data_IF_111466789628
#
_entry.id   IF_111466789628
#
_cell.length_a   1.000
_cell.length_b   1.000
_cell.length_c   1.000
_cell.angle_alpha   90.00
_cell.angle_beta   90.00
_cell.angle_gamma   90.00
#
_symmetry.space_group_name_H-M   'P 1'
#
loop_
_entity.id
_entity.type
_entity.pdbx_description
1 polymer ?
#
# COMPACT_ATOMS: atom_id res chain seq x y z
N UNK A 1 -49.41 -23.86 29.93
CA UNK A 1 -48.54 -22.61 29.31
C UNK A 1 -47.29 -22.21 30.59
N UNK A 2 -46.31 -22.82 29.89
CA UNK A 2 -45.09 -22.27 31.25
C UNK A 2 -44.29 -20.91 30.28
N UNK A 3 -44.67 -20.04 31.20
CA UNK A 3 -43.83 -18.37 30.65
C UNK A 3 -42.62 -18.91 31.15
N UNK A 4 -41.69 -18.96 30.18
CA UNK A 4 -40.20 -18.82 30.35
C UNK A 4 -39.98 -17.45 30.71
N UNK A 5 -39.67 -16.91 31.49
CA UNK A 5 -39.50 -15.85 32.20
C UNK A 5 -37.86 -16.15 31.31
N UNK A 6 -37.96 -14.93 30.58
CA UNK A 6 -37.05 -14.25 29.31
C UNK A 6 -36.10 -13.32 31.03
N UNK A 7 -35.24 -14.44 31.37
CA UNK A 7 -33.72 -13.57 32.27
C UNK A 7 -32.98 -12.74 30.73
N UNK A 8 -33.30 -11.30 31.00
CA UNK A 8 -32.67 -10.10 30.61
C UNK A 8 -31.48 -10.13 31.18
N UNK A 9 -30.48 -11.03 30.74
CA UNK A 9 -29.40 -10.92 31.59
C UNK A 9 -28.64 -9.31 31.14
N UNK A 10 -29.02 -8.42 32.45
CA UNK A 10 -28.03 -7.39 32.76
C UNK A 10 -26.95 -7.30 31.86
N UNK A 11 -26.79 -6.36 30.63
CA UNK A 11 -25.58 -6.20 30.03
C UNK A 11 -24.47 -5.12 31.26
N UNK A 12 -23.59 -5.88 30.91
CA UNK A 12 -21.77 -5.36 32.18
C UNK A 12 -21.35 -4.39 31.99
N UNK A 13 -21.43 -3.34 32.97
CA UNK A 13 -20.23 -2.41 32.49
C UNK A 13 -19.06 -2.74 32.05
N UNK A 14 -18.07 -2.08 31.36
CA UNK A 14 -16.93 -2.48 31.22
C UNK A 14 -15.68 -2.54 32.80
N UNK A 15 -15.74 -4.18 32.74
CA UNK A 15 -14.52 -4.20 33.96
C UNK A 15 -13.63 -3.33 34.11
N UNK A 16 -12.77 -3.46 32.99
CA UNK A 16 -11.08 -3.01 32.86
C UNK A 16 -11.48 -1.92 31.05
N UNK A 17 -10.33 -1.36 31.14
CA UNK A 17 -9.54 -0.87 29.94
C UNK A 17 -9.24 -1.86 28.86
N UNK A 18 -9.43 -2.07 27.51
CA UNK A 18 -8.79 -2.64 26.47
C UNK A 18 -7.49 -2.12 26.07
N UNK A 19 -6.30 -3.13 26.43
CA UNK A 19 -4.90 -2.99 26.15
C UNK A 19 -4.74 -3.01 24.86
N UNK A 20 -4.01 -2.22 24.11
CA UNK A 20 -3.86 -2.27 22.16
C UNK A 20 -2.14 -2.17 22.70
N UNK A 21 -1.49 -3.09 21.89
CA UNK A 21 -0.48 -3.60 21.80
C UNK A 21 0.13 -3.33 20.47
N UNK A 22 1.27 -2.30 20.30
CA UNK A 22 2.15 -1.76 19.03
C UNK A 22 3.32 -2.43 19.19
N UNK A 23 3.13 -3.60 17.97
CA UNK A 23 4.24 -4.64 17.74
C UNK A 23 5.18 -4.22 16.79
N UNK A 24 5.92 -3.70 16.32
CA UNK A 24 6.89 -3.34 15.45
C UNK A 24 8.13 -3.00 15.71
N UNK A 25 9.23 -3.00 14.69
CA UNK A 25 10.09 -1.78 14.99
C UNK A 25 10.07 -0.84 15.28
N UNK A 26 10.72 0.26 15.97
CA UNK A 26 10.55 1.75 16.50
C UNK A 26 10.24 2.34 15.62
N UNK A 27 11.37 2.89 14.62
CA UNK A 27 11.18 3.55 13.40
C UNK A 27 9.54 3.76 12.92
N UNK A 28 8.78 2.53 13.04
CA UNK A 28 7.36 2.05 12.56
C UNK A 28 6.37 2.98 14.02
N UNK A 29 6.35 2.58 14.90
CA UNK A 29 5.95 2.54 16.26
C UNK A 29 6.14 3.58 16.42
N UNK A 30 6.98 5.01 16.65
CA UNK A 30 7.71 6.28 17.07
C UNK A 30 7.04 6.67 16.28
N UNK A 31 6.29 6.47 14.90
CA UNK A 31 6.35 7.61 13.35
C UNK A 31 5.68 8.54 14.00
N UNK A 32 5.82 9.56 13.26
CA UNK A 32 4.66 10.76 13.63
C UNK A 32 3.22 10.27 13.40
N UNK A 33 2.93 9.22 12.26
CA UNK A 33 1.47 9.40 11.68
C UNK A 33 1.06 8.56 13.12
N UNK A 34 1.86 7.28 13.64
CA UNK A 34 1.33 6.35 14.63
C UNK A 34 1.11 6.96 15.64
N UNK A 35 1.77 8.08 16.10
CA UNK A 35 2.00 8.89 17.41
C UNK A 35 0.49 9.73 17.20
N UNK A 36 0.48 10.40 16.01
CA UNK A 36 -0.48 11.28 15.93
C UNK A 36 -1.88 10.38 16.33
N UNK A 37 -1.95 9.70 15.51
CA UNK A 37 -3.47 8.56 15.51
C UNK A 37 -3.63 7.87 16.73
N UNK A 38 -2.33 7.14 17.68
CA UNK A 38 -2.44 6.70 18.55
C UNK A 38 -2.97 7.34 20.11
N UNK A 39 -2.22 8.90 19.70
CA UNK A 39 -2.79 9.81 20.57
C UNK A 39 -4.05 10.32 20.29
N UNK A 40 -4.88 10.52 19.28
CA UNK A 40 -6.20 10.72 19.05
C UNK A 40 -7.49 9.46 19.62
N UNK A 41 -6.88 8.66 19.37
CA UNK A 41 -7.44 7.53 19.68
C UNK A 41 -7.43 7.41 21.49
N UNK A 42 -7.04 7.83 22.01
CA UNK A 42 -6.86 7.94 23.64
C UNK A 42 -7.83 8.89 23.85
N UNK A 43 -7.27 10.23 22.82
CA UNK A 43 -8.55 10.86 23.53
C UNK A 43 -10.21 11.16 23.68
N UNK A 44 -10.09 10.30 22.60
CA UNK A 44 -11.73 9.76 21.55
C UNK A 44 -12.19 8.76 22.96
N UNK A 45 -11.54 7.59 23.15
CA UNK A 45 -11.67 6.44 23.81
C UNK A 45 -11.11 5.97 25.05
N UNK A 46 -9.61 7.21 25.41
CA UNK A 46 -9.24 6.88 26.62
C UNK A 46 -9.72 6.17 27.76
N UNK A 47 -11.09 6.17 27.91
CA UNK A 47 -12.13 5.58 29.09
C UNK A 47 -12.27 4.05 28.93
N UNK A 48 -12.17 3.52 27.67
CA UNK A 48 -12.63 2.35 27.43
C UNK A 48 -11.10 1.74 26.44
N UNK A 49 -10.01 2.18 26.65
CA UNK A 49 -8.75 1.69 25.76
C UNK A 49 -7.55 2.28 26.37
N UNK A 50 -6.86 1.82 26.50
CA UNK A 50 -4.92 2.05 26.10
C UNK A 50 -4.00 1.93 25.73
N UNK A 51 -2.77 2.08 25.49
CA UNK A 51 -1.94 1.43 24.19
C UNK A 51 -0.52 1.31 25.15
N UNK A 52 0.19 0.92 24.72
CA UNK A 52 1.80 0.93 24.64
C UNK A 52 2.54 0.00 23.62
N UNK A 53 3.66 0.46 23.42
CA UNK A 53 4.85 0.15 22.18
C UNK A 53 5.35 -1.21 23.01
N UNK A 54 5.41 -2.25 22.30
CA UNK A 54 6.62 -3.21 22.80
C UNK A 54 8.02 -3.25 22.86
N UNK A 55 8.75 -2.97 24.05
CA UNK A 55 10.16 -2.72 23.56
C UNK A 55 11.13 -3.43 22.40
N UNK A 56 11.65 -2.99 21.87
CA UNK A 56 12.00 -3.61 20.95
C UNK A 56 13.14 -4.36 21.42
N UNK A 57 14.26 -4.52 22.46
CA UNK A 57 15.05 -5.50 23.11
C UNK A 57 14.09 -7.01 23.61
N UNK A 58 12.71 -6.52 23.60
CA UNK A 58 11.82 -7.94 24.05
C UNK A 58 11.18 -8.45 22.53
N UNK A 59 10.65 -7.66 21.56
CA UNK A 59 10.80 -8.15 20.13
C UNK A 59 12.20 -8.47 20.07
N UNK A 60 13.01 -8.76 19.56
CA UNK A 60 14.02 -9.14 19.50
C UNK A 60 14.69 -10.25 20.32
N UNK A 61 15.11 -10.30 20.78
CA UNK A 61 15.43 -11.03 22.63
C UNK A 61 14.96 -11.90 23.03
N UNK A 62 14.14 -11.37 23.71
CA UNK A 62 13.24 -12.24 24.48
C UNK A 62 12.30 -13.09 23.85
N UNK A 63 12.23 -14.22 24.86
CA UNK A 63 11.04 -15.49 24.41
C UNK A 63 9.78 -14.71 24.18
N UNK A 64 8.54 -15.65 23.54
CA UNK A 64 7.12 -15.02 23.13
C UNK A 64 6.73 -15.28 24.46
N UNK A 65 6.60 -16.09 25.19
CA UNK A 65 6.29 -15.96 26.63
C UNK A 65 6.61 -14.58 27.58
N UNK A 66 7.64 -14.06 27.80
CA UNK A 66 8.04 -12.33 28.56
C UNK A 66 7.23 -11.46 27.80
N UNK A 67 6.77 -12.05 26.57
CA UNK A 67 6.39 -11.05 25.70
C UNK A 67 4.81 -10.15 26.60
N UNK A 68 5.00 -8.69 26.94
CA UNK A 68 3.74 -7.75 27.39
C UNK A 68 2.51 -8.32 27.19
N UNK A 69 1.38 -8.57 28.07
CA UNK A 69 0.00 -8.81 27.48
C UNK A 69 -0.53 -7.89 26.82
N UNK A 70 -1.57 -8.19 25.54
CA UNK A 70 -2.57 -7.08 24.94
C UNK A 70 -3.39 -7.74 24.95
N UNK A 71 -4.75 -7.09 24.94
CA UNK A 71 -6.38 -7.38 24.12
C UNK A 71 -6.53 -7.29 22.69
N UNK A 72 -5.65 -5.92 22.26
CA UNK A 72 -5.84 -6.13 20.88
C UNK A 72 -4.50 -5.77 20.27
N UNK A 73 -4.10 -6.09 19.20
CA UNK A 73 -2.52 -6.09 18.23
C UNK A 73 -2.37 -5.68 17.28
N UNK A 74 -1.32 -4.59 17.19
CA UNK A 74 -1.49 -3.93 15.80
C UNK A 74 0.14 -4.67 15.97
N UNK A 75 0.36 -5.13 14.61
CA UNK A 75 1.68 -5.59 14.56
C UNK A 75 2.33 -5.42 13.13
N UNK A 76 3.01 -5.03 12.63
CA UNK A 76 3.65 -4.84 11.18
C UNK A 76 5.25 -5.45 11.16
N UNK A 77 5.08 -5.98 9.64
CA UNK A 77 6.11 -6.57 9.30
C UNK A 77 7.16 -5.36 8.62
N UNK A 78 8.38 -5.36 8.94
CA UNK A 78 9.68 -4.64 8.30
C UNK A 78 11.00 -5.26 8.22
N UNK A 79 11.76 -4.98 7.18
CA UNK A 79 13.23 -5.79 7.20
C UNK A 79 13.54 -6.38 8.20
N UNK A 80 13.52 -5.89 9.80
CA UNK A 80 14.65 -6.57 10.72
C UNK A 80 13.24 -6.74 11.95
N UNK A 81 12.10 -6.79 11.56
CA UNK A 81 10.60 -7.56 12.41
C UNK A 81 10.65 -8.92 12.32
N UNK A 82 10.92 -9.91 13.10
CA UNK A 82 10.91 -11.25 13.39
C UNK A 82 9.45 -11.52 13.04
N UNK A 83 8.85 -11.03 12.28
CA UNK A 83 7.04 -11.58 12.04
C UNK A 83 6.50 -13.50 12.35
N UNK A 84 7.13 -14.11 12.08
CA UNK A 84 7.45 -15.84 12.69
C UNK A 84 7.32 -15.94 14.06
N UNK A 85 8.11 -14.68 15.07
CA UNK A 85 8.04 -14.62 16.19
C UNK A 85 6.41 -14.05 16.91
N UNK A 86 6.22 -12.87 16.10
CA UNK A 86 5.09 -12.05 16.56
C UNK A 86 3.92 -13.16 15.72
N UNK A 87 3.85 -14.14 14.84
CA UNK A 87 2.33 -14.75 14.65
C UNK A 87 2.76 -15.59 16.11
N UNK A 88 3.72 -16.80 16.40
CA UNK A 88 3.48 -17.49 17.17
C UNK A 88 3.36 -16.93 19.07
N UNK A 89 3.59 -15.72 18.49
CA UNK A 89 3.29 -14.50 20.34
C UNK A 89 1.77 -14.79 19.98
N UNK A 90 0.91 -14.37 18.68
CA UNK A 90 0.00 -13.87 18.27
C UNK A 90 -1.19 -15.84 18.56
N UNK A 91 -0.61 -16.86 18.29
CA UNK A 91 -0.88 -17.92 18.89
C UNK A 91 -0.83 -18.63 20.43
N UNK A 92 -0.13 -18.09 20.90
CA UNK A 92 0.08 -17.88 22.16
C UNK A 92 -0.89 -17.19 23.09
N UNK A 93 -0.99 -16.41 22.86
CA UNK A 93 -1.77 -15.37 23.54
C UNK A 93 -3.26 -14.82 23.00
N UNK A 94 -3.44 -15.34 21.79
CA UNK A 94 -4.65 -14.86 21.12
C UNK A 94 -5.49 -13.47 21.27
N UNK A 95 -4.51 -12.27 20.79
CA UNK A 95 -5.08 -10.97 21.23
C UNK A 95 -6.17 -11.48 19.52
N UNK A 96 -7.17 -9.85 19.99
CA UNK A 96 -7.62 -9.15 18.42
C UNK A 96 -7.12 -8.63 17.55
N UNK A 97 -6.20 -9.39 16.86
CA UNK A 97 -5.80 -8.88 15.48
C UNK A 97 -6.03 -8.06 14.69
N UNK A 98 -5.18 -6.45 14.66
CA UNK A 98 -5.63 -5.37 13.70
C UNK A 98 -5.36 -5.99 12.26
N UNK A 99 -4.13 -6.40 11.80
CA UNK A 99 -4.11 -6.72 10.52
C UNK A 99 -3.67 -8.04 10.83
N UNK A 100 -3.74 -9.01 10.20
CA UNK A 100 -3.85 -10.47 9.44
C UNK A 100 -2.22 -10.85 9.67
N UNK A 101 -1.36 -11.20 10.31
CA UNK A 101 0.43 -11.43 10.34
C UNK A 101 0.33 -12.22 9.67
N UNK A 102 -0.27 -13.48 9.06
CA UNK A 102 -0.14 -14.76 8.38
C UNK A 102 -0.04 -13.87 6.87
N UNK A 103 -1.38 -13.16 6.50
CA UNK A 103 -1.41 -12.78 5.63
C UNK A 103 -0.73 -10.97 4.82
N UNK A 104 0.35 -11.00 5.88
CA UNK A 104 1.89 -10.16 5.95
C UNK A 104 2.87 -10.92 5.02
N UNK A 105 2.78 -11.86 4.75
CA UNK A 105 3.81 -12.80 4.04
C UNK A 105 3.19 -12.65 2.80
N UNK A 106 2.27 -12.56 2.76
CA UNK A 106 1.16 -12.70 1.08
C UNK A 106 1.79 -11.17 0.62
N UNK A 107 2.51 -10.11 1.17
CA UNK A 107 2.16 -9.03 0.72
C UNK A 107 3.53 -8.92 0.06
N UNK A 108 4.44 -9.72 0.46
CA UNK A 108 6.02 -9.49 0.25
C UNK A 108 6.39 -10.61 -1.09
N UNK A 109 5.80 -11.37 -1.15
CA UNK A 109 5.81 -11.71 -2.83
C UNK A 109 4.86 -11.16 -3.63
N UNK A 110 5.01 -10.38 -4.26
CA UNK A 110 4.30 -9.79 -5.91
C UNK A 110 3.34 -10.76 -6.75
N UNK A 111 3.80 -12.07 -6.95
CA UNK A 111 3.23 -13.36 -7.68
C UNK A 111 2.00 -13.34 -6.45
N UNK A 112 2.35 -13.60 -5.47
CA UNK A 112 0.77 -14.03 -3.92
C UNK A 112 0.05 -13.16 -4.27
N UNK A 113 0.21 -11.42 -4.63
CA UNK A 113 -0.29 -10.35 -4.54
C UNK A 113 -1.08 -10.48 -6.00
N UNK A 114 -0.92 -10.73 -6.62
CA UNK A 114 -1.40 -10.57 -7.90
C UNK A 114 -2.35 -12.08 -8.39
N UNK A 115 -2.27 -13.10 -7.74
CA UNK A 115 -3.15 -14.44 -7.65
C UNK A 115 -4.53 -13.95 -6.33
N UNK A 116 -3.72 -13.39 -5.54
CA UNK A 116 -5.12 -12.83 -4.92
C UNK A 116 -5.91 -11.66 -5.45
N UNK A 117 -5.47 -10.81 -6.44
CA UNK A 117 -6.14 -10.14 -7.01
C UNK A 117 -7.34 -10.48 -7.99
N UNK A 118 -6.72 -11.78 -8.64
CA UNK A 118 -6.79 -12.19 -9.25
C UNK A 118 -8.16 -13.63 -8.87
N UNK A 119 -8.03 -13.31 -7.82
CA UNK A 119 -9.31 -14.87 -7.09
C UNK A 119 -9.92 -13.62 -6.48
N UNK A 120 -9.86 -12.54 -6.34
CA UNK A 120 -11.09 -11.43 -5.75
C UNK A 120 -11.77 -11.07 -6.86
N UNK A 121 -11.20 -11.30 -8.18
CA UNK A 121 -11.80 -10.18 -9.71
C UNK A 121 -11.44 -8.73 -9.33
N UNK A 122 -10.29 -8.53 -8.60
CA UNK A 122 -9.64 -6.93 -8.28
C UNK A 122 -9.07 -6.84 -10.22
N UNK A 123 -9.33 -5.64 -10.60
CA UNK A 123 -8.71 -5.48 -11.79
C UNK A 123 -6.77 -4.92 -11.59
N UNK A 124 -6.42 -5.67 -12.52
CA UNK A 124 -4.62 -5.28 -12.19
C UNK A 124 -3.77 -5.69 -13.94
N UNK A 125 -2.87 -5.27 -14.17
CA UNK A 125 -2.59 -5.14 -15.09
C UNK A 125 -2.17 -6.58 -15.64
N UNK A 126 -2.06 -7.26 -17.31
CA UNK A 126 -2.23 -8.27 -17.33
C UNK A 126 -0.38 -8.74 -17.19
N UNK A 127 -0.45 -9.88 -16.86
CA UNK A 127 0.70 -10.54 -16.28
C UNK A 127 1.70 -11.50 -16.36
N UNK A 128 2.93 -12.05 -16.73
CA UNK A 128 3.22 -13.13 -16.65
C UNK A 128 4.40 -13.55 -15.57
N UNK A 129 4.68 -14.59 -15.34
CA UNK A 129 6.10 -14.61 -14.22
C UNK A 129 7.27 -15.60 -14.77
N UNK A 130 8.51 -14.99 -14.96
CA UNK A 130 9.44 -16.07 -15.19
C UNK A 130 10.21 -16.53 -14.04
N UNK A 131 10.04 -17.54 -13.38
CA UNK A 131 11.46 -18.25 -12.40
C UNK A 131 12.23 -19.03 -12.56
N UNK A 132 13.26 -18.48 -12.01
CA UNK A 132 14.62 -18.69 -12.16
C UNK A 132 14.88 -19.65 -11.31
N UNK A 133 15.63 -20.45 -11.23
CA UNK A 133 16.34 -21.41 -10.47
C UNK A 133 15.85 -21.83 -9.11
N UNK A 134 14.40 -21.68 -9.03
CA UNK A 134 13.62 -23.15 -8.21
C UNK A 134 13.75 -24.56 -8.69
N UNK A 135 13.70 -25.24 -7.97
CA UNK A 135 13.89 -27.00 -8.26
C UNK A 135 12.77 -27.42 -8.77
N UNK A 136 11.74 -27.17 -8.47
CA UNK A 136 10.32 -27.87 -8.08
C UNK A 136 9.23 -27.11 -9.00
N UNK A 137 9.32 -26.02 -9.93
CA UNK A 137 8.60 -25.44 -11.09
C UNK A 137 9.20 -25.60 -12.66
N UNK A 138 7.72 -25.89 -13.24
CA UNK A 138 8.36 -26.22 -14.46
C UNK A 138 8.96 -24.91 -15.70
N UNK A 139 9.91 -25.68 -16.03
CA UNK A 139 11.06 -24.57 -17.12
C UNK A 139 9.95 -23.62 -17.50
N UNK A 140 10.08 -22.18 -17.08
CA UNK A 140 9.17 -21.25 -17.94
C UNK A 140 9.59 -20.91 -18.98
N UNK A 141 8.95 -21.28 -20.53
CA UNK A 141 8.93 -20.81 -21.74
C UNK A 141 9.06 -19.60 -21.78
N UNK A 142 10.44 -19.08 -22.11
CA UNK A 142 10.51 -17.39 -22.26
C UNK A 142 11.58 -17.34 -23.69
N UNK A 143 11.16 -16.59 -23.96
CA UNK A 143 11.89 -15.71 -25.38
C UNK A 143 11.88 -14.18 -25.30
N UNK A 144 12.83 -13.91 -25.95
CA UNK A 144 13.04 -11.69 -25.75
C UNK A 144 13.61 -11.85 -27.42
N UNK A 145 12.49 -11.10 -27.82
CA UNK A 145 12.79 -10.20 -28.95
C UNK A 145 12.95 -8.66 -28.76
N UNK A 146 13.05 -8.01 -29.83
CA UNK A 146 13.71 -6.46 -30.01
C UNK A 146 12.24 -5.79 -29.17
N UNK A 147 11.31 -5.72 -29.58
CA UNK A 147 10.44 -5.52 -28.86
C UNK A 147 9.13 -5.86 -28.50
N UNK A 148 9.59 -7.31 -27.92
CA UNK A 148 8.65 -8.26 -27.10
C UNK A 148 9.20 -9.12 -26.39
N UNK A 149 8.25 -9.62 -25.74
CA UNK A 149 8.82 -10.88 -24.83
C UNK A 149 7.65 -11.67 -25.02
N UNK A 150 8.00 -13.18 -24.97
CA UNK A 150 7.24 -14.31 -24.78
C UNK A 150 7.26 -15.30 -23.52
N UNK A 151 6.04 -14.71 -22.93
CA UNK A 151 6.17 -16.18 -21.34
C UNK A 151 5.38 -16.91 -21.78
N UNK A 152 5.43 -18.12 -21.48
CA UNK A 152 4.27 -19.80 -22.06
C UNK A 152 3.81 -19.27 -23.02
N UNK A 153 3.65 -18.79 -24.00
CA UNK A 153 3.31 -18.81 -25.61
C UNK A 153 2.39 -16.96 -25.29
N UNK A 154 1.97 -16.51 -24.46
CA UNK A 154 1.77 -14.65 -24.29
C UNK A 154 2.92 -13.92 -24.82
N UNK A 155 2.42 -12.95 -25.42
CA UNK A 155 3.25 -12.14 -25.59
C UNK A 155 2.62 -10.68 -25.44
N UNK A 156 3.98 -9.76 -24.78
CA UNK A 156 4.02 -8.71 -24.29
C UNK A 156 4.86 -7.99 -24.89
N UNK A 157 4.45 -6.75 -25.44
CA UNK A 157 4.81 -6.20 -26.62
C UNK A 157 5.32 -4.53 -25.60
N UNK A 158 5.98 -4.39 -26.01
CA UNK A 158 6.93 -3.10 -25.47
C UNK A 158 6.35 -1.89 -25.97
N UNK A 159 5.67 -0.58 -24.83
CA UNK A 159 5.97 -0.78 -23.30
C UNK A 159 5.52 -1.78 -22.23
N UNK A 160 6.35 -2.63 -21.69
CA UNK A 160 6.04 -3.46 -20.71
C UNK A 160 6.79 -3.35 -19.24
N UNK A 161 6.49 -3.44 -18.16
CA UNK A 161 6.93 -3.33 -16.92
C UNK A 161 7.80 -4.74 -16.32
N UNK A 162 8.98 -5.04 -15.97
CA UNK A 162 9.33 -6.03 -15.12
C UNK A 162 9.65 -5.59 -13.46
N UNK A 163 8.94 -6.39 -12.66
CA UNK A 163 8.98 -6.18 -11.34
C UNK A 163 9.87 -7.59 -10.64
N UNK A 164 10.74 -7.29 -9.48
CA UNK A 164 11.37 -8.36 -8.76
C UNK A 164 10.11 -8.92 -8.12
N UNK A 165 10.10 -10.82 -8.11
CA UNK A 165 9.51 -10.80 -7.59
C UNK A 165 8.77 -10.29 -6.14
N UNK A 166 10.18 -10.44 -5.07
CA UNK A 166 10.23 -9.35 -4.07
C UNK A 166 9.43 -8.10 -3.86
N UNK A 167 8.05 -8.07 -3.29
CA UNK A 167 7.73 -7.02 -3.19
C UNK A 167 8.90 -5.80 -2.17
N UNK A 168 9.54 -6.33 -1.83
CA UNK A 168 10.70 -5.04 -0.94
C UNK A 168 11.68 -4.62 -2.00
N UNK A 169 12.50 -5.46 -3.09
CA UNK A 169 12.80 -4.81 -3.97
C UNK A 169 12.12 -4.35 -4.98
N UNK A 170 12.63 -2.90 -4.56
CA UNK A 170 11.96 -2.01 -5.57
C UNK A 170 12.57 -1.12 -7.31
N UNK A 171 13.80 -2.24 -7.73
CA UNK A 171 14.23 -1.78 -8.92
C UNK A 171 13.54 -2.95 -10.04
N UNK A 172 12.36 -1.86 -10.16
CA UNK A 172 11.29 -2.04 -11.10
C UNK A 172 11.44 -1.10 -12.42
N UNK A 173 11.37 -2.28 -13.74
CA UNK A 173 12.20 -1.49 -14.85
C UNK A 173 10.89 -1.25 -16.12
N UNK A 174 11.11 -0.51 -16.28
CA UNK A 174 10.32 -0.54 -18.06
C UNK A 174 10.88 0.01 -19.17
N UNK A 175 10.42 -0.71 -20.02
CA UNK A 175 11.32 -1.43 -21.27
C UNK A 175 10.30 -0.37 -22.22
N UNK A 176 11.29 0.22 -23.47
CA UNK A 176 10.37 1.04 -24.57
C UNK A 176 11.08 0.29 -25.86
N UNK A 177 10.33 0.68 -26.63
CA UNK A 177 9.89 0.13 -27.74
C UNK A 177 11.17 0.67 -28.71
N UNK A 178 11.18 0.20 -29.66
CA UNK A 178 12.61 0.72 -30.67
C UNK A 178 12.19 1.91 -31.73
N UNK A 179 10.95 1.97 -31.95
CA UNK A 179 9.71 3.26 -32.40
C UNK A 179 10.16 4.31 -31.08
N UNK A 180 10.00 4.35 -30.22
CA UNK A 180 10.15 5.12 -28.95
C UNK A 180 11.43 5.62 -28.68
N UNK A 181 12.47 5.04 -29.39
CA UNK A 181 13.65 5.21 -29.20
C UNK A 181 15.00 4.15 -28.42
N UNK A 182 13.92 3.11 -27.98
CA UNK A 182 14.55 1.62 -27.30
C UNK A 182 14.93 1.96 -25.85
N UNK A 183 15.65 1.55 -25.34
CA UNK A 183 16.50 1.31 -23.63
C UNK A 183 15.30 1.16 -22.65
N UNK A 184 15.41 1.66 -21.40
CA UNK A 184 14.62 1.32 -20.18
C UNK A 184 15.08 2.48 -19.40
N UNK A 185 13.70 2.63 -18.67
CA UNK A 185 13.53 3.25 -17.42
C UNK A 185 13.59 2.18 -15.93
N UNK A 186 14.88 2.92 -14.99
CA UNK A 186 14.76 2.20 -13.71
C UNK A 186 14.66 2.49 -12.81
N UNK A 187 13.73 1.76 -12.11
CA UNK A 187 13.16 2.73 -10.95
C UNK A 187 13.72 2.24 -9.94
N UNK A 188 13.80 2.83 -8.62
CA UNK A 188 14.84 2.59 -7.29
C UNK A 188 14.08 3.38 -6.29
N UNK A 189 14.44 2.69 -5.26
CA UNK A 189 13.64 3.73 -3.86
C UNK A 189 14.55 4.64 -3.92
N UNK A 190 13.87 5.48 -3.37
CA UNK A 190 13.77 7.10 -4.04
C UNK A 190 15.36 7.59 -2.92
N UNK A 191 16.21 8.43 -3.73
CA UNK A 191 17.75 8.77 -3.21
C UNK A 191 17.27 10.11 -3.52
N UNK A 192 16.93 11.04 -2.91
CA UNK A 192 17.09 12.60 -2.70
C UNK A 192 16.06 13.10 -3.57
N UNK A 193 16.45 13.63 -4.47
CA UNK A 193 15.42 14.05 -5.07
C UNK A 193 15.41 12.62 -6.81
N UNK A 194 15.61 11.73 -6.78
CA UNK A 194 15.35 10.92 -8.14
C UNK A 194 14.31 9.74 -7.56
N UNK A 195 13.66 9.36 -8.30
CA UNK A 195 13.10 8.10 -7.98
C UNK A 195 13.08 6.95 -9.47
N UNK A 196 13.87 7.27 -10.35
CA UNK A 196 14.07 6.55 -11.39
C UNK A 196 15.59 7.29 -12.25
N UNK A 197 15.53 6.44 -12.86
CA UNK A 197 16.41 7.12 -14.14
C UNK A 197 16.69 6.56 -16.00
N UNK A 198 17.03 7.08 -16.81
CA UNK A 198 17.16 5.98 -17.96
C UNK A 198 18.57 5.38 -18.25
N UNK A 199 18.32 4.73 -19.02
CA UNK A 199 19.37 3.84 -19.65
C UNK A 199 19.17 2.93 -21.14
N UNK A 200 20.50 3.11 -21.89
CA UNK A 200 20.19 2.85 -23.03
C UNK A 200 19.97 1.21 -23.20
N UNK A 201 20.19 0.43 -22.26
CA UNK A 201 20.10 -1.28 -22.51
C UNK A 201 18.14 -1.30 -22.46
N UNK A 202 18.09 -1.95 -23.93
CA UNK A 202 16.98 -2.92 -24.16
C UNK A 202 16.77 -4.03 -23.20
N UNK A 203 17.59 -4.79 -23.12
CA UNK A 203 17.54 -6.47 -22.84
C UNK A 203 16.76 -6.62 -21.32
N UNK A 204 16.34 -7.55 -21.01
CA UNK A 204 15.47 -7.86 -20.04
C UNK A 204 16.55 -8.19 -19.00
N UNK A 205 16.41 -8.39 -17.57
CA UNK A 205 17.39 -9.10 -16.92
C UNK A 205 17.32 -10.78 -16.60
N UNK A 206 18.35 -11.40 -16.39
CA UNK A 206 17.74 -12.66 -16.78
C UNK A 206 18.68 -13.23 -15.75
N UNK A 207 19.08 -12.89 -14.61
CA UNK A 207 19.72 -12.90 -13.05
C UNK A 207 18.53 -12.72 -12.10
N UNK A 208 17.58 -13.79 -11.69
CA UNK A 208 16.62 -13.39 -11.02
C UNK A 208 15.30 -14.17 -11.09
N UNK A 209 14.57 -13.82 -10.67
CA UNK A 209 12.94 -14.30 -11.22
C UNK A 209 11.80 -13.05 -11.34
N UNK A 210 11.44 -12.63 -12.18
CA UNK A 210 10.15 -11.15 -12.22
C UNK A 210 9.27 -11.29 -12.70
N UNK A 211 8.21 -10.77 -12.55
CA UNK A 211 7.11 -10.52 -13.30
C UNK A 211 7.14 -9.50 -14.46
N UNK A 212 6.70 -9.61 -15.21
CA UNK A 212 6.21 -9.18 -16.45
C UNK A 212 4.81 -8.53 -16.92
N UNK A 213 4.69 -7.34 -16.91
CA UNK A 213 3.22 -6.86 -16.79
C UNK A 213 3.39 -5.69 -18.04
N UNK A 214 1.83 -5.67 -18.60
CA UNK A 214 1.57 -4.77 -19.86
C UNK A 214 1.63 -3.67 -18.65
N UNK A 215 2.36 -2.75 -19.57
CA UNK A 215 1.96 -1.12 -19.52
C UNK A 215 0.97 -0.27 -18.99
N UNK A 216 0.56 0.27 -18.07
CA UNK A 216 -0.68 0.78 -18.10
C UNK A 216 -0.28 2.34 -18.30
N UNK A 217 -0.65 2.69 -19.43
CA UNK A 217 -0.69 4.65 -19.62
C UNK A 217 -1.20 5.41 -18.71
N UNK A 218 -1.35 5.51 -17.69
CA UNK A 218 -1.77 6.32 -16.69
C UNK A 218 -1.70 7.62 -16.42
N UNK A 219 -1.38 8.33 -17.48
CA UNK A 219 -1.53 9.97 -17.49
C UNK A 219 -0.06 10.02 -16.61
N UNK A 220 0.79 9.55 -16.57
CA UNK A 220 2.23 10.13 -15.46
C UNK A 220 1.81 10.21 -14.04
N UNK A 221 0.69 9.89 -13.66
CA UNK A 221 0.43 10.12 -11.75
C UNK A 221 0.57 8.59 -11.46
N UNK A 222 0.78 8.32 -10.43
CA UNK A 222 0.25 7.71 -9.47
C UNK A 222 -0.99 7.63 -8.62
N UNK A 223 -2.45 6.80 -8.26
CA UNK A 223 -3.35 7.09 -7.33
C UNK A 223 -2.71 6.10 -5.86
N UNK A 224 -2.40 6.78 -4.94
CA UNK A 224 -1.64 6.18 -3.90
C UNK A 224 -3.00 6.08 -3.01
N UNK A 225 -3.74 5.01 -2.56
CA UNK A 225 -4.41 4.29 -1.46
C UNK A 225 -4.43 4.29 -0.31
N UNK A 226 -4.92 4.83 0.67
CA UNK A 226 -4.92 4.10 2.19
C UNK A 226 -6.15 4.15 2.77
N UNK A 227 -6.35 2.45 2.78
CA UNK A 227 -7.77 1.98 3.31
C UNK A 227 -7.76 1.85 5.04
N UNK A 228 -8.89 2.34 5.70
CA UNK A 228 -8.53 1.75 6.77
C UNK A 228 -9.88 1.43 7.08
N UNK A 229 -9.74 -0.07 7.34
CA UNK A 229 -11.43 -1.20 7.46
C UNK A 229 -11.76 -1.30 5.88
N UNK A 230 -12.98 -1.79 5.64
CA UNK A 230 -13.74 -2.16 4.51
C UNK A 230 -14.59 -0.26 4.17
N UNK A 231 -14.47 0.28 4.57
CA UNK A 231 -15.20 1.42 4.52
C UNK A 231 -14.83 2.62 4.59
N UNK A 232 -13.58 3.15 4.68
CA UNK A 232 -12.90 4.37 4.40
C UNK A 232 -11.67 4.02 3.39
N UNK A 233 -11.11 5.01 2.58
CA UNK A 233 -9.76 5.08 2.05
C UNK A 233 -9.76 6.55 1.53
N UNK A 234 -8.89 7.08 1.70
CA UNK A 234 -7.65 8.21 1.73
C UNK A 234 -6.88 7.89 0.15
N UNK A 235 -7.00 8.92 -0.73
CA UNK A 235 -6.51 8.63 -1.87
C UNK A 235 -5.64 10.07 -2.42
N UNK A 236 -4.54 10.03 -2.70
CA UNK A 236 -3.45 10.94 -3.16
C UNK A 236 -2.81 10.24 -4.25
N UNK A 237 -2.43 11.43 -5.40
CA UNK A 237 -1.81 11.20 -6.40
C UNK A 237 -0.37 12.04 -6.42
N UNK A 238 0.55 11.51 -6.82
CA UNK A 238 1.99 11.75 -7.23
C UNK A 238 2.56 11.51 -8.99
N UNK A 239 3.34 12.38 -9.07
CA UNK A 239 3.66 12.15 -10.06
C UNK A 239 4.64 10.83 -10.30
N UNK A 240 4.00 9.77 -11.37
CA UNK A 240 4.42 8.27 -11.62
C UNK A 240 6.42 7.98 -11.74
N UNK A 241 6.95 7.51 -11.11
CA UNK A 241 8.80 7.87 -11.62
C UNK A 241 8.66 6.87 -12.64
N UNK A 242 8.09 6.36 -13.18
CA UNK A 242 8.23 6.22 -15.01
C UNK A 242 8.19 7.33 -15.74
N UNK A 243 7.96 8.46 -15.02
CA UNK A 243 7.76 9.77 -16.12
C UNK A 243 9.36 10.16 -16.84
N UNK A 244 9.93 10.57 -15.46
CA UNK A 244 10.94 11.21 -16.14
C UNK A 244 12.11 11.10 -14.63
N UNK A 245 11.70 10.40 -13.86
CA UNK A 245 12.20 10.28 -12.30
C UNK A 245 12.60 11.58 -11.64
N UNK A 246 12.04 12.53 -11.70
CA UNK A 246 11.91 13.59 -10.96
C UNK A 246 11.32 13.52 -9.89
N UNK A 247 11.32 14.06 -8.61
CA UNK A 247 10.58 13.84 -7.30
C UNK A 247 10.51 15.54 -7.28
N UNK A 248 8.68 16.07 -7.60
CA UNK A 248 8.40 17.20 -7.09
C UNK A 248 8.35 17.59 -5.58
N UNK A 249 8.63 18.60 -5.64
CA UNK A 249 8.33 19.37 -3.87
C UNK A 249 8.54 19.98 -3.94
N UNK A 250 7.72 20.83 -3.25
CA UNK A 250 6.79 22.09 -2.15
C UNK A 250 8.21 22.83 -1.97
N UNK A 251 7.88 24.41 -1.52
CA UNK A 251 9.34 24.71 -0.82
C UNK A 251 9.70 24.51 0.60
N UNK A 252 9.02 23.46 1.50
CA UNK A 252 9.00 22.98 1.90
C UNK A 252 9.94 21.68 2.09
N UNK A 253 10.51 21.15 0.73
CA UNK A 253 11.28 19.70 1.09
C UNK A 253 9.98 19.07 0.81
N UNK A 254 8.90 18.78 1.10
CA UNK A 254 7.75 17.52 0.89
C UNK A 254 7.53 17.73 -0.28
N UNK A 255 6.93 16.24 -0.84
CA UNK A 255 6.65 15.62 -2.49
C UNK A 255 5.59 16.44 -2.73
N UNK A 256 5.40 16.57 -3.43
CA UNK A 256 3.93 17.32 -4.24
C UNK A 256 2.95 16.01 -4.39
N UNK A 257 2.25 16.22 -3.25
CA UNK A 257 0.72 15.70 -3.55
C UNK A 257 -0.67 15.93 -3.87
N UNK A 258 -1.20 15.45 -4.69
CA UNK A 258 -2.76 16.19 -4.61
C UNK A 258 -3.56 15.21 -4.24
N UNK A 259 -4.65 15.63 -3.38
CA UNK A 259 -5.60 15.27 -3.62
C UNK A 259 -6.72 14.56 -4.43
N UNK A 260 -7.24 13.14 -4.51
CA UNK A 260 -7.97 12.31 -5.50
C UNK A 260 -9.03 11.33 -4.65
N UNK A 261 -10.11 12.04 -5.19
CA UNK A 261 -11.55 11.57 -4.89
C UNK A 261 -11.92 9.72 -5.52
N UNK A 262 -12.11 9.56 -5.00
CA UNK A 262 -12.04 7.56 -5.19
C UNK A 262 -13.60 7.66 -5.52
N UNK A 263 -13.55 7.06 -6.76
CA UNK A 263 -14.93 6.63 -7.72
C UNK A 263 -15.47 5.40 -6.85
N UNK A 264 -17.34 5.57 -6.97
CA UNK A 264 -17.33 4.11 -6.33
C UNK A 264 -17.10 2.53 -6.65
N UNK A 265 -16.71 2.79 -8.09
CA UNK A 265 -15.65 1.33 -8.70
C UNK A 265 -14.52 1.14 -7.34
N UNK A 266 -13.51 2.36 -7.73
CA UNK A 266 -12.53 2.69 -6.76
C UNK A 266 -12.43 2.11 -5.26
N UNK A 267 -13.56 2.49 -4.59
CA UNK A 267 -14.00 2.59 -3.26
C UNK A 267 -14.38 1.06 -3.17
N UNK A 268 -14.76 0.17 -4.08
CA UNK A 268 -15.42 -1.37 -4.10
C UNK A 268 -14.04 -1.87 -4.36
N UNK A 269 -12.92 -1.56 -4.90
CA UNK A 269 -11.53 -1.87 -4.86
C UNK A 269 -11.08 -1.95 -3.71
N UNK A 270 -11.09 -1.06 -3.12
CA UNK A 270 -10.52 -0.38 -1.67
C UNK A 270 -11.23 -1.54 -0.60
N UNK A 271 -12.31 -1.99 -0.62
CA UNK A 271 -13.25 -2.89 0.25
C UNK A 271 -12.50 -4.69 -0.06
N UNK A 272 -12.82 -4.30 -1.34
CA UNK A 272 -12.18 -5.96 -1.52
C UNK A 272 -10.54 -5.84 -1.16
N UNK A 273 -9.80 -5.23 -1.47
CA UNK A 273 -8.47 -5.19 -0.36
C UNK A 273 -7.94 -5.31 0.33
N UNK A 274 -8.78 -4.72 1.54
CA UNK A 274 -9.16 -5.00 2.76
C UNK A 274 -9.31 -6.24 3.46
N UNK A 275 -10.50 -6.66 2.60
CA UNK A 275 -10.88 -8.09 3.23
C UNK A 275 -10.32 -9.05 2.59
N UNK A 276 -9.55 -9.19 1.37
CA UNK A 276 -8.94 -10.18 0.91
C UNK A 276 -7.68 -10.47 1.07
N UNK A 277 -7.25 -9.25 1.67
CA UNK A 277 -5.56 -9.11 2.43
C UNK A 277 -5.37 -9.15 4.06
N UNK A 278 -7.31 -9.46 4.18
CA UNK A 278 -7.17 -9.11 5.70
C UNK A 278 -6.42 -8.10 6.59
N UNK A 279 -6.11 -7.40 5.64
CA UNK A 279 -5.46 -6.06 6.38
C UNK A 279 -6.11 -4.58 6.63
N UNK A 280 -6.38 -4.66 7.71
CA UNK A 280 -7.44 -3.56 8.40
C UNK A 280 -6.92 -2.16 7.55
N UNK A 281 -5.63 -1.61 7.92
CA UNK A 281 -4.98 -1.01 7.59
C UNK A 281 -4.31 -0.80 6.31
N UNK A 282 -4.42 -0.56 5.13
CA UNK A 282 -3.72 -0.86 4.07
C UNK A 282 -3.82 0.24 3.01
N UNK A 283 -2.16 -0.03 2.62
CA UNK A 283 -1.77 0.90 1.64
C UNK A 283 -1.83 0.31 -0.05
N UNK A 284 -1.85 1.28 -0.69
CA UNK A 284 -2.10 0.24 -2.36
C UNK A 284 -2.25 1.62 -3.31
N UNK A 285 -1.38 0.88 -4.56
CA UNK A 285 -1.37 1.40 -5.89
C UNK A 285 -2.24 1.37 -6.87
N UNK A 286 -2.99 2.46 -7.50
CA UNK A 286 -3.48 2.50 -8.84
C UNK A 286 -3.80 3.49 -9.80
N UNK A 287 -3.74 2.65 -10.45
CA UNK A 287 -3.24 3.20 -12.23
C UNK A 287 -4.66 3.28 -12.71
N UNK A 288 -5.05 4.76 -13.47
CA UNK A 288 -6.31 5.09 -13.75
C UNK A 288 -6.24 5.32 -15.26
N UNK A 289 -6.33 4.24 -16.47
CA UNK A 289 -6.30 4.42 -17.69
C UNK A 289 -7.66 4.24 -18.51
N UNK A 290 -8.17 4.72 -19.66
CA UNK A 290 -9.11 4.05 -20.23
C UNK A 290 -10.22 4.40 -19.53
N UNK A 291 -11.01 4.89 -18.38
CA UNK A 291 -11.95 4.80 -17.87
C UNK A 291 -11.99 3.69 -17.36
N UNK A 292 -11.23 2.80 -16.75
CA UNK A 292 -10.81 1.45 -15.99
C UNK A 292 -9.64 1.93 -14.83
N UNK A 293 -9.77 1.65 -13.59
CA UNK A 293 -8.64 1.89 -12.59
C UNK A 293 -7.60 0.25 -12.24
N UNK A 294 -6.67 0.17 -12.21
CA UNK A 294 -5.99 -1.24 -12.27
C UNK A 294 -4.92 -0.94 -10.99
N UNK A 295 -5.12 -2.10 -9.93
CA UNK A 295 -4.06 -1.93 -8.90
C UNK A 295 -2.91 -2.79 -8.92
N UNK A 296 -1.54 -2.29 -8.96
CA UNK A 296 -0.80 -2.81 -9.51
C UNK A 296 0.73 -2.60 -8.49
N UNK A 297 0.00 -2.46 -7.38
CA UNK A 297 0.95 -3.06 -5.83
C UNK A 297 0.12 -3.15 -4.88
N UNK A 298 0.24 -3.52 -4.27
CA UNK A 298 -0.67 -3.77 -2.82
C UNK A 298 0.72 -4.41 -1.49
N UNK A 299 0.60 -2.79 -0.47
CA UNK A 299 1.93 -2.61 0.69
C UNK A 299 1.66 -3.22 1.34
N UNK A 300 0.56 -3.52 2.19
CA UNK A 300 -0.27 -3.78 3.15
C UNK A 300 0.05 -2.85 4.52
N UNK A 301 0.41 -2.55 5.41
CA UNK A 301 0.23 -1.78 6.49
C UNK A 301 0.76 -0.15 6.03
N UNK A 302 0.24 0.94 5.56
CA UNK A 302 0.53 1.89 5.21
C UNK A 302 -0.40 3.22 5.83
N UNK A 303 0.54 4.41 6.54
CA UNK A 303 -0.49 5.48 6.99
C UNK A 303 -0.35 6.93 5.79
N UNK A 304 -1.10 7.55 5.56
CA UNK A 304 -0.92 8.51 5.00
C UNK A 304 0.21 9.55 6.42
N UNK A 305 0.80 10.59 5.25
CA UNK A 305 1.94 11.47 6.15
C UNK A 305 1.86 12.61 6.80
N UNK A 306 0.88 13.46 6.23
CA UNK A 306 0.01 14.81 6.25
C UNK A 306 -0.62 15.28 6.10
N UNK A 307 -1.91 14.61 6.73
CA UNK A 307 -3.43 14.92 6.79
C UNK A 307 -3.75 14.78 8.08
N UNK A 308 -4.20 15.53 8.68
CA UNK A 308 -4.85 15.83 10.28
C UNK A 308 -6.09 14.77 10.17
N UNK A 309 -7.27 15.23 9.05
CA UNK A 309 -8.06 14.61 8.85
C UNK A 309 -8.13 12.70 8.86
N UNK A 310 -7.34 12.77 8.48
CA UNK A 310 -6.82 11.04 7.94
C UNK A 310 -6.62 10.44 9.76
N UNK A 311 -6.03 11.22 10.13
CA UNK A 311 -5.22 10.70 11.79
C UNK A 311 -6.78 10.66 12.28
N UNK A 312 -7.12 11.49 12.68
CA UNK A 312 -8.48 11.61 13.01
C UNK A 312 -9.71 10.74 12.84
N UNK A 313 -9.94 10.65 11.44
CA UNK A 313 -10.26 9.50 10.90
C UNK A 313 -10.22 8.21 11.17
N UNK A 314 -8.82 7.52 11.11
CA UNK A 314 -8.23 6.58 11.80
C UNK A 314 -8.67 6.08 12.84
N UNK A 315 -7.76 7.09 13.74
CA UNK A 315 -8.38 6.60 15.25
C UNK A 315 -10.08 6.62 15.66
N UNK A 316 -10.67 7.28 15.15
CA UNK A 316 -11.93 7.31 15.58
C UNK A 316 -12.60 5.88 14.74
N UNK A 317 -12.13 5.27 13.70
CA UNK A 317 -12.62 3.88 12.83
C UNK A 317 -11.99 3.02 13.94
N UNK A 318 -10.43 2.54 14.24
CA UNK A 318 -9.87 1.77 14.37
C UNK A 318 -10.67 1.98 16.20
N UNK A 319 -10.80 3.07 17.04
CA UNK A 319 -11.27 2.79 17.99
C UNK A 319 -13.05 2.57 17.82
N UNK A 320 -13.56 2.62 17.01
CA UNK A 320 -15.02 2.30 17.06
C UNK A 320 -15.14 -0.19 16.63
N UNK A 321 -14.02 0.14 16.27
CA UNK A 321 -13.85 -1.40 15.67
C UNK A 321 -13.40 -2.49 16.88
N UNK A 322 -12.48 -1.47 17.87
CA UNK A 322 -11.85 -2.25 18.73
C UNK A 322 -12.73 -2.26 19.83
N UNK A 323 -13.33 -1.36 19.87
CA UNK A 323 -14.52 -1.33 21.43
C UNK A 323 -15.85 -2.01 20.86
N UNK A 324 -16.52 -2.35 19.66
CA UNK A 324 -17.80 -2.75 19.26
C UNK A 324 -16.94 -4.13 19.44
N UNK A 325 -15.77 -5.08 18.58
CA UNK A 325 -15.41 -6.00 18.89
C UNK A 325 -15.63 -6.70 20.31
N UNK A 326 -15.34 -6.13 21.06
CA UNK A 326 -14.74 -6.36 22.60
C UNK A 326 -16.16 -6.90 23.37
N UNK A 327 -16.92 -5.25 22.95
CA UNK A 327 -18.25 -5.39 23.27
C UNK A 327 -18.99 -6.62 22.98
N UNK A 328 -19.41 -6.67 21.65
CA UNK A 328 -20.20 -7.78 20.69
C UNK A 328 -19.55 -9.27 21.49
N UNK A 329 -17.90 -9.56 21.63
CA UNK A 329 -17.56 -10.92 22.27
C UNK A 329 -17.72 -10.92 23.46
N UNK A 330 -18.08 -9.70 24.73
CA UNK A 330 -18.21 -10.39 26.00
C UNK A 330 -19.37 -9.88 26.67
N UNK A 331 -20.59 -9.13 25.68
CA UNK A 331 -21.66 -9.10 25.76
C UNK A 331 -21.96 -7.62 26.33
N UNK A 332 -20.70 -6.63 26.53
CA UNK A 332 -20.92 -5.31 27.47
C UNK A 332 -21.69 -4.35 26.36
N UNK A 333 -21.81 -3.58 27.14
CA UNK A 333 -22.58 -2.45 26.61
C UNK A 333 -22.10 -1.26 26.27
N UNK A 334 -22.58 -0.75 24.73
CA UNK A 334 -21.68 0.10 23.98
C UNK A 334 -22.02 1.25 24.53
N UNK A 335 -20.82 2.28 25.25
CA UNK A 335 -20.89 3.28 25.45
C UNK A 335 -22.18 4.49 24.59
N UNK A 336 -22.67 5.32 25.09
CA UNK A 336 -24.42 6.15 23.98
C UNK A 336 -22.93 6.95 23.62
N UNK A 337 -21.90 8.04 23.99
CA UNK A 337 -21.41 8.73 23.62
C UNK A 337 -19.81 8.86 22.80
N UNK A 338 -19.84 7.38 22.53
CA UNK A 338 -19.07 7.15 21.93
C UNK A 338 -18.78 7.52 19.93
N UNK A 339 -17.81 8.52 19.67
CA UNK A 339 -17.72 9.10 18.84
C UNK A 339 -18.20 8.61 17.39
N UNK A 340 -18.59 8.92 16.39
CA UNK A 340 -19.30 7.55 15.41
C UNK A 340 -17.96 7.40 14.95
N UNK A 341 -18.42 6.90 13.57
CA UNK A 341 -16.89 6.64 12.66
C UNK A 341 -17.67 7.19 11.72
N UNK A 342 -16.61 7.70 11.01
CA UNK A 342 -16.43 9.12 9.74
C UNK A 342 -17.42 8.85 8.95
N UNK A 343 -18.70 8.94 8.55
CA UNK A 343 -19.09 8.46 7.16
C UNK A 343 -18.27 8.82 6.09
N UNK A 344 -18.06 7.80 5.26
CA UNK A 344 -18.04 7.80 3.91
C UNK A 344 -18.32 9.51 3.09
N UNK A 345 -16.84 10.33 3.07
CA UNK A 345 -16.91 11.42 2.40
C UNK A 345 -17.29 11.06 1.15
N UNK A 346 -18.99 11.77 1.02
CA UNK A 346 -19.51 11.26 -0.45
C UNK A 346 -18.67 12.25 -1.55
N UNK A 347 -17.68 13.56 -0.89
CA UNK A 347 -16.79 13.82 -1.94
C UNK A 347 -17.41 15.13 -1.97
N UNK A 348 -18.66 14.85 -1.65
CA UNK A 348 -19.62 16.28 -2.05
C UNK A 348 -19.03 17.44 -0.30
N UNK A 349 -18.03 18.00 -0.47
CA UNK A 349 -17.51 18.89 0.63
C UNK A 349 -17.33 20.31 -0.30
N UNK A 350 -17.78 21.18 -0.36
CA UNK A 350 -17.16 22.60 -1.14
C UNK A 350 -15.87 22.57 -1.08
N UNK A 351 -15.42 22.78 -2.01
CA UNK A 351 -13.54 23.47 -2.73
C UNK A 351 -12.75 22.26 -2.68
N UNK A 352 -12.96 20.69 -3.51
CA UNK A 352 -12.24 19.75 -4.18
C UNK A 352 -12.67 20.34 -5.41
N UNK A 353 -11.37 20.93 -6.49
CA UNK A 353 -11.38 21.14 -7.40
C UNK A 353 -11.54 19.35 -8.27
N UNK A 354 -12.12 18.85 -8.51
CA UNK A 354 -12.53 17.58 -9.50
C UNK A 354 -11.11 17.66 -10.41
N UNK A 355 -9.87 17.38 -10.03
CA UNK A 355 -9.24 16.73 -11.25
C UNK A 355 -9.91 15.66 -11.28
N UNK A 356 -10.28 15.45 -12.34
CA UNK A 356 -10.07 14.59 -13.30
C UNK A 356 -9.02 14.01 -14.23
N UNK A 357 -7.93 13.30 -13.42
CA UNK A 357 -6.60 12.83 -14.77
C UNK A 357 -7.04 13.14 -15.61
N UNK A 358 -6.85 13.73 -16.59
CA UNK A 358 -6.53 13.97 -17.99
C UNK A 358 -6.11 11.98 -18.59
N UNK A 359 -7.20 11.76 -19.62
CA UNK A 359 -6.15 9.75 -20.17
C UNK A 359 -4.90 10.46 -20.68
N UNK A 360 -3.82 10.84 -19.76
CA UNK A 360 -2.78 11.24 -20.43
C UNK A 360 -2.40 10.83 -21.69
N UNK A 361 -1.28 11.41 -22.73
CA UNK A 361 -0.58 10.77 -23.70
C UNK A 361 -0.08 9.07 -23.60
N UNK A 362 0.43 8.81 -25.05
CA UNK A 362 0.81 7.22 -24.90
C UNK A 362 2.59 7.39 -24.43
N UNK A 363 2.49 6.36 -24.03
CA UNK A 363 4.06 5.86 -23.47
C UNK A 363 5.28 6.55 -24.37
N UNK A 364 4.78 6.82 -25.63
CA UNK A 364 5.58 7.46 -26.69
C UNK A 364 6.27 8.99 -26.34
N UNK A 365 4.85 9.49 -25.76
CA UNK A 365 5.38 11.23 -25.46
C UNK A 365 6.99 10.78 -24.18
N UNK A 366 6.46 10.36 -23.51
CA UNK A 366 7.39 9.98 -22.07
C UNK A 366 8.83 10.03 -22.42
N UNK A 367 9.03 8.87 -23.69
CA UNK A 367 10.73 8.76 -23.68
C UNK A 367 11.15 9.94 -24.64
N UNK A 368 10.50 10.97 -25.26
CA UNK A 368 10.73 11.66 -25.59
C UNK A 368 11.31 12.92 -25.27
N UNK A 369 10.57 13.54 -23.73
CA UNK A 369 10.97 14.46 -23.38
C UNK A 369 12.06 13.94 -22.39
N UNK A 370 12.97 12.91 -22.54
CA UNK A 370 14.17 12.71 -21.82
C UNK A 370 15.20 12.74 -21.99
N UNK A 371 15.22 13.21 -23.50
CA UNK A 371 16.76 13.94 -23.80
C UNK A 371 17.15 14.77 -23.34
N UNK A 372 18.84 15.39 -22.77
CA UNK A 372 19.30 16.94 -22.83
C UNK A 372 19.11 17.43 -24.11
N UNK A 373 18.46 18.19 -23.68
CA UNK A 373 18.54 19.44 -24.86
C UNK A 373 19.91 20.01 -25.16
N UNK A 374 20.48 19.70 -26.44
CA UNK A 374 21.99 19.86 -26.96
C UNK A 374 21.69 21.65 -26.88
N UNK A 375 22.69 22.18 -25.57
CA UNK A 375 22.97 23.80 -25.95
C UNK A 375 23.63 24.11 -27.00
N UNK A 376 23.08 24.35 -27.84
CA UNK A 376 23.74 25.33 -29.47
C UNK A 376 24.90 25.87 -28.57
N UNK A 377 25.62 25.81 -28.46
CA UNK A 377 26.86 27.02 -28.54
C UNK A 377 26.75 28.26 -29.59
N UNK A 378 26.36 29.11 -29.21
CA UNK A 378 26.23 30.19 -30.44
C UNK A 378 28.08 30.33 -30.16
N UNK A 379 28.71 30.75 -31.01
CA UNK A 379 30.23 31.00 -30.80
C UNK A 379 30.13 32.62 -31.39
N UNK A 380 29.74 33.63 -30.66
CA UNK A 380 29.97 35.00 -31.16
C UNK A 380 31.36 35.34 -31.75
N UNK A 381 31.83 35.61 -32.96
CA UNK A 381 33.16 35.90 -33.76
C UNK A 381 32.53 37.70 -33.55
N UNK A 382 33.43 38.35 -32.39
CA UNK A 382 33.59 39.33 -32.32
C UNK A 382 34.64 39.97 -33.72
N UNK A 383 34.02 40.59 -34.76
CA UNK A 383 35.42 41.14 -35.66
C UNK A 383 35.27 42.85 -35.38
N UNK A 384 36.11 43.48 -35.40
CA UNK A 384 36.31 44.48 -34.87
C UNK A 384 36.49 45.32 -33.69
#
# INVERSE_FOLDING_TARGET
>A
MAHKGNEDAAEQKWPHKISIGICTMPKKAKSKPMQAIMERLILFFGQLVSFFIFPEETILNEPIENWPHCHCLISIHTAEFPLQKAMAYVKLRNPYVINNLDRQFDVLSRRNVLKILSENGIEHPRHGCVIRGESDEPDTKFAEYPDNIEINGEVFMKPFVEKPIDAEDHNVYIYYSSSAGGGSRRLFRKKNNESSCYSPKSEVRRDGSYIYEEFIPAGGTDVKVYAVGPHYAHAESRKAPGVDGKVERHPDGKEVRHRVVLTNKERQIAKKIVLAFEQTICGFDLLRANGKSYVCDVNGFSFVKTSEKYYEDTAKILGNQIVRHFAKTNNWQIPIDMPPAPFLDSGVGDDALMISTPAGESAECVAKESEPREVESTSNKNES
#
